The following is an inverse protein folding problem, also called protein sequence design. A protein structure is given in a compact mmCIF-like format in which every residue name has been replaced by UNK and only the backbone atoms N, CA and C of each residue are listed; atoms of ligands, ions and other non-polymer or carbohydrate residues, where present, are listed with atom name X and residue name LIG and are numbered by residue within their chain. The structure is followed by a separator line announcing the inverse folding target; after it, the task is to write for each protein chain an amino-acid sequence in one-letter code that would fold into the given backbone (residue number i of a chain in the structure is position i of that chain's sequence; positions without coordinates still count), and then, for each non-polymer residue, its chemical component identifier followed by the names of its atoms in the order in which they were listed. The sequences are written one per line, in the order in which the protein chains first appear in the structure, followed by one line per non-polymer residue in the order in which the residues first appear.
data_IF_428096168402
#
_entry.id   IF_428096168402
#
_cell.length_a   1.000
_cell.length_b   1.000
_cell.length_c   1.000
_cell.angle_alpha   90.00
_cell.angle_beta   90.00
_cell.angle_gamma   90.00
#
_symmetry.space_group_name_H-M   'P 1'
#
loop_
_entity.id
_entity.type
_entity.pdbx_description
1 polymer ?
#
# COMPACT_ATOMS: atom_id res chain seq x y z
N UNK A 1 4.48 19.08 -0.11
CA UNK A 1 4.48 18.71 1.64
C UNK A 1 4.81 17.40 1.52
N UNK A 2 5.94 16.98 2.47
CA UNK A 2 6.56 16.13 2.96
C UNK A 2 5.69 15.47 4.33
N UNK A 3 5.78 14.38 4.65
CA UNK A 3 5.51 14.04 6.02
C UNK A 3 6.95 12.58 6.06
N UNK A 4 7.45 12.87 7.36
CA UNK A 4 8.28 12.32 7.71
C UNK A 4 8.56 11.45 9.11
N UNK A 5 8.72 10.27 8.90
CA UNK A 5 8.61 9.15 10.31
C UNK A 5 9.70 10.17 11.66
N UNK A 6 9.25 10.10 12.55
CA UNK A 6 10.58 10.03 13.67
C UNK A 6 11.55 9.47 13.68
N UNK A 7 12.51 10.05 13.82
CA UNK A 7 14.01 9.49 14.01
C UNK A 7 13.99 8.04 15.02
N UNK A 8 14.48 7.14 14.36
CA UNK A 8 14.63 5.84 15.39
C UNK A 8 15.71 6.10 15.33
N UNK A 9 16.23 6.25 16.72
CA UNK A 9 17.62 6.07 17.58
C UNK A 9 18.15 4.72 17.27
N UNK A 10 19.76 4.19 16.79
CA UNK A 10 21.05 3.41 16.62
C UNK A 10 19.94 1.84 17.40
N UNK A 11 20.24 2.30 19.34
CA UNK A 11 19.32 1.46 19.81
C UNK A 11 18.20 0.74 19.28
N UNK A 12 17.21 2.22 19.23
CA UNK A 12 15.58 1.76 18.61
C UNK A 12 15.93 0.35 16.66
N UNK A 13 16.66 1.08 15.90
CA UNK A 13 16.88 0.02 15.40
C UNK A 13 17.24 -1.42 15.37
N UNK A 14 17.88 -1.64 16.54
CA UNK A 14 18.46 -2.76 16.84
C UNK A 14 17.50 -4.16 17.74
N UNK A 15 16.33 -3.34 17.82
CA UNK A 15 15.34 -3.83 18.65
C UNK A 15 13.90 -4.04 18.23
N UNK A 16 13.72 -2.72 17.82
CA UNK A 16 11.84 -2.88 17.19
C UNK A 16 12.23 -3.47 15.61
N UNK A 17 10.97 -4.95 15.63
CA UNK A 17 10.59 -5.09 14.37
C UNK A 17 10.24 -4.79 13.92
N UNK A 18 10.30 -4.81 11.83
CA UNK A 18 9.91 -4.52 11.27
C UNK A 18 7.74 -3.60 11.51
N UNK A 19 7.59 -4.38 11.84
CA UNK A 19 5.83 -4.32 12.37
C UNK A 19 5.75 -3.21 13.21
N UNK A 20 6.59 -2.74 14.64
CA UNK A 20 6.52 -1.74 15.59
C UNK A 20 7.14 -1.03 14.58
N UNK A 21 8.05 -0.62 13.36
CA UNK A 21 8.50 0.49 13.09
C UNK A 21 7.19 1.12 11.87
N UNK A 22 6.45 0.09 11.11
CA UNK A 22 5.63 0.03 10.43
C UNK A 22 4.49 1.26 11.53
N UNK A 23 4.37 0.91 12.24
CA UNK A 23 3.31 1.64 13.28
C UNK A 23 3.72 3.11 13.69
N UNK A 24 4.80 3.51 13.24
CA UNK A 24 5.37 4.92 13.45
C UNK A 24 5.23 5.62 12.47
N UNK A 25 5.45 4.64 10.92
CA UNK A 25 5.18 5.24 9.98
C UNK A 25 4.42 6.20 9.46
N UNK A 26 4.18 7.45 8.51
CA UNK A 26 3.86 8.38 8.04
C UNK A 26 2.64 7.58 7.71
N UNK A 27 1.25 8.20 7.21
CA UNK A 27 0.33 7.29 6.55
C UNK A 27 -0.67 8.35 5.81
N UNK A 28 -0.73 7.80 4.78
CA UNK A 28 -1.93 8.48 3.54
C UNK A 28 -2.85 7.68 3.47
N UNK A 29 -3.57 8.27 2.72
CA UNK A 29 -4.92 7.50 2.68
C UNK A 29 -5.39 8.35 1.22
N UNK A 30 -5.75 7.12 0.22
CA UNK A 30 -6.34 7.38 -0.71
C UNK A 30 -7.71 6.67 -1.18
N UNK A 31 -8.86 6.91 -1.03
CA UNK A 31 -10.23 6.19 -1.22
C UNK A 31 -10.17 5.03 0.63
N UNK A 32 -9.98 3.90 0.14
CA UNK A 32 -9.76 3.11 1.22
C UNK A 32 -8.56 2.31 1.46
N UNK A 33 -7.43 2.71 0.76
CA UNK A 33 -6.32 2.10 0.52
C UNK A 33 -5.31 2.84 1.49
N UNK A 34 -4.93 2.47 2.27
CA UNK A 34 -3.88 3.12 2.77
C UNK A 34 -2.33 2.80 2.74
N UNK A 35 -1.56 3.60 2.81
CA UNK A 35 0.19 3.95 1.97
C UNK A 35 0.70 4.50 3.31
N UNK A 36 1.73 3.63 3.07
CA UNK A 36 2.49 4.35 4.40
C UNK A 36 3.97 3.93 4.21
N UNK A 37 5.14 4.44 4.56
CA UNK A 37 6.87 4.42 4.12
C UNK A 37 7.14 5.48 5.35
N UNK A 38 8.68 5.40 5.10
CA UNK A 38 9.60 6.38 6.23
C UNK A 38 9.38 7.67 5.48
N UNK A 39 8.79 8.21 4.69
CA UNK A 39 9.16 9.10 4.33
C UNK A 39 8.45 9.60 3.12
N UNK A 40 7.27 10.67 3.34
CA UNK A 40 6.00 10.45 2.08
C UNK A 40 6.52 11.88 1.39
N UNK A 41 6.43 12.12 0.33
CA UNK A 41 6.47 13.21 -0.22
C UNK A 41 5.26 13.33 -1.24
N UNK A 42 4.70 14.75 -1.37
CA UNK A 42 3.69 14.89 -2.65
C UNK A 42 3.72 16.30 -2.69
N UNK A 43 3.97 16.31 -4.15
CA UNK A 43 3.97 17.67 -5.13
C UNK A 43 3.02 18.03 -6.07
N UNK A 44 3.06 19.39 -6.13
CA UNK A 44 2.28 19.97 -6.77
C UNK A 44 3.00 20.51 -8.46
N UNK A 45 1.93 20.80 -9.31
CA UNK A 45 2.54 22.07 -10.54
C UNK A 45 2.53 23.55 -9.94
N UNK A 46 3.46 23.71 -10.06
CA UNK A 46 3.45 24.96 -9.55
C UNK A 46 2.57 26.23 -10.11
N UNK A 47 2.06 25.93 -11.38
CA UNK A 47 1.80 27.25 -12.30
C UNK A 47 -0.03 26.89 -11.78
N UNK A 48 -0.54 24.97 -11.80
CA UNK A 48 -2.05 25.08 -11.77
C UNK A 48 -2.27 24.54 -10.46
N UNK A 49 -1.72 24.60 -9.20
CA UNK A 49 -1.10 23.83 -8.23
C UNK A 49 -2.30 22.58 -7.63
N UNK A 50 -2.25 21.71 -8.93
CA UNK A 50 -3.02 20.29 -9.08
C UNK A 50 -1.55 19.63 -8.51
N UNK A 51 -1.88 18.82 -7.73
CA UNK A 51 -1.28 17.36 -7.52
C UNK A 51 -0.86 16.92 -8.64
N UNK A 52 1.02 16.54 -8.72
CA UNK A 52 1.45 16.24 -9.65
C UNK A 52 2.09 14.51 -9.82
N UNK A 53 3.02 14.69 -7.94
CA UNK A 53 3.49 13.05 -7.74
C UNK A 53 3.58 13.14 -6.29
N UNK A 54 3.41 11.32 -6.25
CA UNK A 54 3.67 11.01 -4.66
C UNK A 54 5.25 10.25 -4.87
N UNK A 55 5.36 10.53 -3.75
CA UNK A 55 6.89 9.27 -3.65
C UNK A 55 6.49 9.00 -2.06
N UNK A 56 7.05 7.38 -1.54
CA UNK A 56 7.36 6.90 -0.43
C UNK A 56 8.41 6.26 -0.79
N UNK A 57 9.24 6.72 0.05
CA UNK A 57 10.84 6.52 0.36
C UNK A 57 10.87 5.39 1.43
N UNK A 58 11.66 4.04 1.43
CA UNK A 58 11.92 3.45 2.20
C UNK A 58 10.29 2.60 2.71
N UNK A 59 10.62 1.39 2.90
CA UNK A 59 9.86 0.19 3.63
C UNK A 59 8.05 1.15 2.73
N UNK A 60 7.79 0.94 1.95
CA UNK A 60 6.65 1.45 1.07
C UNK A 60 6.02 0.52 1.17
N UNK A 61 4.90 0.88 1.69
CA UNK A 61 3.58 -0.71 1.95
C UNK A 61 2.02 -0.18 1.34
N UNK A 62 1.39 -0.65 0.91
CA UNK A 62 0.09 -0.34 0.48
C UNK A 62 -0.81 -1.12 0.76
N UNK A 63 -2.00 -1.19 1.81
CA UNK A 63 -2.67 -1.88 2.71
C UNK A 63 -4.14 -1.32 1.61
N UNK A 64 -4.86 -2.63 1.28
CA UNK A 64 -6.39 -1.97 1.14
C UNK A 64 -7.35 -3.13 1.58
N UNK A 65 -8.27 -3.10 2.12
CA UNK A 65 -9.49 -3.82 2.82
C UNK A 65 -10.06 -4.18 1.50
N UNK A 66 -10.21 -5.74 1.36
CA UNK A 66 -11.47 -6.28 0.56
C UNK A 66 -12.35 -6.26 1.16
N UNK A 67 -13.87 -5.78 0.23
CA UNK A 67 -14.83 -5.98 0.37
C UNK A 67 -15.67 -6.99 0.51
N UNK A 68 -15.25 -7.92 -0.49
CA UNK A 68 -15.78 -9.60 -0.56
C UNK A 68 -15.69 -10.38 0.92
N UNK A 69 -14.20 -10.20 1.36
CA UNK A 69 -13.82 -11.71 2.12
C UNK A 69 -14.11 -11.02 3.71
N UNK A 70 -14.26 -11.72 4.27
CA UNK A 70 -14.22 -11.25 6.25
C UNK A 70 -12.64 -10.71 6.58
N UNK A 71 -12.45 -9.66 6.58
CA UNK A 71 -10.98 -9.11 7.23
C UNK A 71 -9.70 -9.44 6.22
N UNK A 72 -10.44 -9.99 4.71
CA UNK A 72 -9.09 -9.68 4.08
C UNK A 72 -8.62 -8.53 3.33
N UNK A 73 -7.12 -8.65 3.34
CA UNK A 73 -6.12 -7.22 2.86
C UNK A 73 -5.76 -7.31 1.33
N UNK A 74 -5.56 -6.85 0.60
CA UNK A 74 -4.92 -6.88 -0.27
C UNK A 74 -3.58 -5.91 -0.12
N UNK A 75 -1.95 -6.77 -0.23
CA UNK A 75 -0.92 -5.95 0.36
C UNK A 75 0.29 -5.90 -0.51
N UNK A 76 0.93 -5.22 -0.60
CA UNK A 76 2.02 -4.56 -1.40
C UNK A 76 2.95 -3.58 -0.72
N UNK A 77 3.97 -4.49 -0.80
CA UNK A 77 5.27 -3.89 0.25
C UNK A 77 6.28 -3.71 -1.14
N UNK A 78 7.19 -2.73 -0.83
CA UNK A 78 8.53 -2.34 -1.52
C UNK A 78 9.35 -1.16 -0.86
N UNK A 79 10.93 -1.15 -1.76
CA UNK A 79 11.63 -0.21 -1.09
C UNK A 79 10.89 1.07 -1.17
N UNK A 80 10.45 1.28 -2.90
CA UNK A 80 10.32 2.74 -3.01
C UNK A 80 8.71 2.76 -3.79
N UNK A 81 7.43 3.89 -3.57
CA UNK A 81 6.40 3.71 -4.59
C UNK A 81 6.61 5.52 -4.80
N UNK A 82 6.28 5.45 -6.38
CA UNK A 82 6.07 6.67 -6.70
C UNK A 82 4.53 6.65 -7.69
N UNK A 83 3.79 7.55 -7.45
CA UNK A 83 2.61 7.59 -7.80
C UNK A 83 2.89 8.70 -8.67
N UNK A 84 1.64 8.75 -9.49
CA UNK A 84 0.96 10.16 -10.88
C UNK A 84 -0.58 10.29 -10.54
N UNK A 85 -0.55 11.81 -10.00
CA UNK A 85 -1.96 12.49 -9.78
C UNK A 85 -1.80 12.84 -11.78
N UNK A 86 -3.45 12.81 -11.96
CA UNK A 86 -3.96 13.64 -13.23
C UNK A 86 -5.77 13.89 -12.77
N UNK A 87 -5.94 15.35 -13.02
CA UNK A 87 -7.05 16.19 -12.36
C UNK A 87 -7.40 16.18 -10.78
N UNK A 88 -6.03 16.10 -9.94
CA UNK A 88 -6.07 15.62 -9.37
C UNK A 88 -6.18 14.20 -7.96
N UNK A 89 -6.47 12.96 -9.08
CA UNK A 89 -6.86 12.20 -8.98
C UNK A 89 -5.76 11.22 -9.17
N UNK A 90 -5.81 10.59 -8.17
CA UNK A 90 -4.36 9.25 -8.21
C UNK A 90 -4.63 8.21 -9.57
N UNK A 91 -4.05 8.29 -10.68
CA UNK A 91 -4.12 7.22 -11.77
C UNK A 91 -3.00 6.31 -11.82
N UNK A 92 -1.72 6.12 -11.51
CA UNK A 92 -0.74 5.11 -11.62
C UNK A 92 -0.27 5.02 -10.20
N UNK A 93 0.28 3.71 -9.86
CA UNK A 93 1.26 3.57 -8.67
C UNK A 93 2.49 2.96 -9.27
N UNK A 94 3.71 3.11 -9.20
CA UNK A 94 4.69 1.99 -9.79
C UNK A 94 5.33 1.54 -7.97
N UNK A 95 5.90 0.65 -7.68
CA UNK A 95 6.01 -0.26 -6.68
C UNK A 95 7.54 -0.39 -7.29
N UNK A 96 9.00 -0.61 -6.85
CA UNK A 96 9.89 -1.01 -7.08
C UNK A 96 10.83 -1.09 -5.99
N UNK A 97 11.40 -2.36 -6.16
CA UNK A 97 12.64 -3.27 -5.69
C UNK A 97 12.09 -3.90 -4.68
N UNK A 98 12.31 -4.95 -4.52
CA UNK A 98 12.02 -6.20 -3.43
C UNK A 98 10.38 -6.34 -3.52
N UNK A 99 10.17 -6.53 -4.66
CA UNK A 99 8.34 -5.97 -4.05
C UNK A 99 7.64 -7.25 -3.82
N UNK A 100 6.62 -7.12 -2.81
CA UNK A 100 6.19 -8.58 -2.07
C UNK A 100 4.71 -7.77 -2.57
N UNK A 101 4.05 -9.18 -2.66
CA UNK A 101 2.05 -8.78 -2.76
C UNK A 101 1.72 -10.04 -2.25
N UNK A 102 0.25 -9.41 -1.84
CA UNK A 102 -0.47 -10.75 -1.45
C UNK A 102 -1.94 -9.45 -2.23
N UNK A 103 -2.94 -10.87 -2.61
CA UNK A 103 -3.68 -10.28 -3.44
C UNK A 103 -4.94 -11.40 -3.56
N UNK A 104 -6.40 -10.97 -3.10
CA UNK A 104 -7.22 -11.54 -3.13
C UNK A 104 -8.27 -12.08 -4.71
N UNK A 105 -8.15 -12.62 -5.24
CA UNK A 105 -8.43 -13.22 -6.34
C UNK A 105 -10.14 -13.87 -6.61
N UNK A 106 -11.12 -12.50 -7.17
CA UNK A 106 -12.64 -13.08 -7.16
C UNK A 106 -13.31 -13.49 -8.34
N UNK A 107 -13.99 -14.30 -8.57
CA UNK A 107 -14.61 -14.03 -10.01
C UNK A 107 -15.62 -13.34 -10.47
N UNK A 108 -15.76 -12.62 -11.13
CA UNK A 108 -16.31 -11.22 -11.81
C UNK A 108 -17.94 -11.46 -11.49
N UNK A 109 -18.29 -12.55 -11.83
CA UNK A 109 -19.63 -13.35 -12.30
C UNK A 109 -20.53 -13.63 -10.74
N UNK A 110 -19.61 -14.23 -9.61
CA UNK A 110 -20.28 -15.14 -8.75
C UNK A 110 -19.93 -14.08 -7.24
N UNK A 111 -18.79 -14.06 -7.67
CA UNK A 111 -18.17 -12.89 -6.34
C UNK A 111 -17.00 -13.92 -5.60
N UNK A 112 -17.42 -15.30 -5.90
CA UNK A 112 -16.62 -16.45 -5.23
C UNK A 112 -14.75 -15.80 -5.09
N UNK A 113 -14.56 -16.24 -3.89
CA UNK A 113 -12.94 -16.03 -3.63
C UNK A 113 -12.71 -17.30 -4.90
N UNK A 114 -11.79 -17.10 -5.63
CA UNK A 114 -11.09 -18.15 -6.56
C UNK A 114 -9.49 -18.75 -5.93
N UNK A 115 -8.82 -17.32 -5.30
CA UNK A 115 -7.47 -18.15 -4.70
C UNK A 115 -6.80 -16.89 -4.18
N UNK A 116 -5.90 -16.59 -3.71
CA UNK A 116 -4.91 -15.48 -3.04
C UNK A 116 -3.78 -15.91 -3.81
N UNK A 117 -3.49 -14.48 -4.64
CA UNK A 117 -2.39 -14.67 -5.32
C UNK A 117 -1.21 -13.67 -4.54
N UNK A 118 0.14 -14.87 -4.83
CA UNK A 118 1.25 -14.52 -3.61
C UNK A 118 2.36 -14.19 -4.79
N UNK A 119 3.04 -13.09 -5.00
CA UNK A 119 3.76 -13.04 -5.94
C UNK A 119 5.49 -12.19 -5.46
N UNK A 120 6.56 -11.85 -5.64
CA UNK A 120 7.77 -11.34 -5.68
C UNK A 120 7.95 -10.97 -7.34
N UNK A 121 8.82 -9.53 -7.03
CA UNK A 121 9.08 -8.84 -8.29
C UNK A 121 9.80 -8.50 -8.14
N UNK A 122 10.63 -7.39 -9.50
CA UNK A 122 11.33 -6.26 -8.72
C UNK A 122 10.75 -5.39 -9.03
N UNK A 123 9.64 -4.70 -9.98
CA UNK A 123 8.49 -3.76 -9.95
C UNK A 123 7.05 -4.31 -10.22
N UNK A 124 5.84 -3.51 -9.65
CA UNK A 124 4.81 -3.53 -9.87
C UNK A 124 4.10 -1.99 -10.32
N UNK A 125 3.63 -2.00 -11.17
CA UNK A 125 2.73 -1.14 -11.72
C UNK A 125 0.86 -1.36 -11.52
N UNK A 126 0.91 -0.29 -10.61
CA UNK A 126 -1.29 -0.26 -10.71
C UNK A 126 -1.38 1.10 -11.53
N UNK A 127 -2.73 0.30 -12.22
CA UNK A 127 -3.85 1.67 -12.74
C UNK A 127 -4.91 1.55 -11.53
N UNK A 128 -4.93 2.93 -11.19
CA UNK A 128 -6.11 3.37 -10.07
C UNK A 128 -7.22 3.71 -10.93
N UNK A 129 -7.92 3.05 -10.22
CA UNK A 129 -9.55 4.12 -10.98
C UNK A 129 -10.48 4.01 -10.10
N UNK A 130 -11.22 5.28 -9.75
CA UNK A 130 -12.47 5.22 -8.77
C UNK A 130 -11.83 5.38 -7.60
N UNK A 131 -10.37 5.61 -7.01
CA UNK A 131 -9.44 5.40 -6.13
C UNK A 131 -9.03 3.70 -5.76
N UNK A 132 -10.06 2.59 -6.09
CA UNK A 132 -9.13 1.34 -6.22
C UNK A 132 -8.11 0.78 -7.26
N UNK A 133 -7.47 -0.43 -6.65
CA UNK A 133 -6.56 -0.86 -8.38
C UNK A 133 -7.50 -1.24 -9.09
N UNK A 134 -7.64 -1.33 -10.64
CA UNK A 134 -8.09 -1.48 -11.67
C UNK A 134 -7.31 -2.71 -12.03
N UNK A 135 -6.13 -2.52 -12.48
CA UNK A 135 -5.08 -3.23 -13.26
C UNK A 135 -3.99 -3.50 -12.15
N UNK A 136 -2.93 -4.39 -12.57
CA UNK A 136 -1.87 -4.72 -11.42
C UNK A 136 -0.72 -5.76 -12.75
N UNK A 137 0.46 -4.60 -12.94
CA UNK A 137 1.08 -5.49 -14.28
C UNK A 137 2.47 -5.89 -13.25
N UNK A 138 3.09 -7.00 -13.50
CA UNK A 138 4.77 -7.05 -12.83
C UNK A 138 5.72 -7.24 -13.51
N UNK A 139 6.45 -6.49 -13.51
CA UNK A 139 7.88 -6.42 -14.41
C UNK A 139 9.14 -6.87 -13.45
N UNK A 140 9.81 -7.76 -14.23
CA UNK A 140 11.44 -8.33 -14.42
C UNK A 140 11.07 -9.48 -12.96
N UNK A 141 11.80 -10.73 -13.25
CA UNK A 141 11.68 -11.78 -12.58
C UNK A 141 10.22 -12.28 -11.57
N UNK A 142 8.92 -12.08 -11.96
CA UNK A 142 7.84 -12.54 -11.54
C UNK A 142 8.14 -13.79 -10.99
N UNK A 143 7.75 -14.04 -9.63
CA UNK A 143 7.63 -15.52 -9.43
C UNK A 143 6.75 -14.85 -8.31
N UNK A 144 5.70 -16.50 -8.73
CA UNK A 144 4.00 -15.89 -7.90
C UNK A 144 3.18 -17.24 -8.06
N UNK A 145 2.78 -17.61 -6.79
CA UNK A 145 2.02 -18.50 -6.76
C UNK A 145 0.33 -18.34 -6.48
N UNK A 146 -0.67 -18.89 -7.26
CA UNK A 146 -1.77 -18.67 -6.25
C UNK A 146 -2.49 -19.57 -5.78
N UNK A 147 -2.48 -19.69 -4.62
CA UNK A 147 -2.98 -20.36 -3.43
C UNK A 147 -4.26 -20.37 -3.06
N UNK A 148 -5.35 -21.82 -3.19
CA UNK A 148 -6.75 -22.01 -3.00
C UNK A 148 -6.61 -21.28 -1.60
N UNK A 149 -7.38 -20.69 -0.82
CA UNK A 149 -7.09 -19.97 0.21
C UNK A 149 -7.21 -20.84 1.45
N UNK A 150 -7.31 -22.27 1.61
CA UNK A 150 -7.46 -23.31 2.41
C UNK A 150 -6.20 -24.14 2.47
N UNK A 151 -5.53 -23.74 1.61
CA UNK A 151 -4.21 -24.36 1.70
C UNK A 151 -3.29 -23.17 2.09
N UNK A 152 -3.14 -22.08 2.49
CA UNK A 152 -2.47 -21.01 2.99
C UNK A 152 -2.45 -21.16 4.23
N UNK A 153 -1.31 -21.08 5.01
CA UNK A 153 -1.40 -20.92 6.24
C UNK A 153 -1.82 -19.30 6.59
N UNK A 154 -2.03 -19.23 7.45
CA UNK A 154 -2.54 -17.97 8.10
C UNK A 154 -1.10 -16.31 8.20
N UNK A 155 -0.35 -17.25 9.02
CA UNK A 155 1.10 -16.37 9.02
C UNK A 155 1.02 -16.22 7.30
N UNK A 156 0.94 -16.61 6.63
CA UNK A 156 1.73 -16.45 5.04
C UNK A 156 0.34 -15.77 4.43
N UNK A 157 -0.62 -15.13 4.94
CA UNK A 157 -1.91 -14.09 4.48
C UNK A 157 -0.91 -12.84 4.73
N UNK A 158 -0.11 -12.62 5.56
CA UNK A 158 0.11 -11.23 6.03
C UNK A 158 1.75 -11.01 5.69
N UNK A 159 1.93 -9.53 5.07
CA UNK A 159 3.11 -9.60 4.59
C UNK A 159 3.89 -8.74 6.06
N UNK A 160 5.27 -9.28 6.13
CA UNK A 160 6.05 -8.07 7.17
C UNK A 160 6.00 -6.96 6.76
N UNK A 161 5.55 -6.27 7.76
CA UNK A 161 5.17 -4.38 7.51
C UNK A 161 3.67 -4.55 7.81
N UNK A 162 3.15 -5.41 7.65
CA UNK A 162 1.21 -4.96 7.36
C UNK A 162 0.83 -4.54 9.20
N UNK A 163 0.09 -3.40 9.16
CA UNK A 163 -0.86 -2.84 9.74
C UNK A 163 -1.71 -1.63 9.32
N UNK A 164 -2.67 -2.58 9.62
CA UNK A 164 -3.84 -1.73 9.23
C UNK A 164 -4.44 -0.52 10.58
N UNK A 165 -4.41 0.65 9.82
CA UNK A 165 -4.65 1.63 10.71
C UNK A 165 -6.28 3.05 10.43
N UNK A 166 -7.11 2.14 9.89
CA UNK A 166 -8.18 2.76 9.48
C UNK A 166 -8.38 3.40 10.92
N UNK A 167 -8.29 3.86 11.94
CA UNK A 167 -8.37 4.28 12.89
C UNK A 167 -8.13 6.02 12.98
N UNK A 168 -6.55 5.58 12.35
CA UNK A 168 -6.06 7.22 11.53
C UNK A 168 -6.77 7.92 10.58
N UNK A 169 -7.71 6.94 9.84
CA UNK A 169 -7.99 7.59 8.61
C UNK A 169 -9.06 9.00 8.92
N UNK A 170 -8.78 9.95 8.43
CA UNK A 170 -9.81 11.05 8.83
C UNK A 170 -10.79 11.21 7.64
N UNK A 171 -12.12 10.94 7.69
CA UNK A 171 -13.37 11.31 7.23
C UNK A 171 -13.63 12.21 6.93
N UNK A 172 -13.63 13.46 8.20
CA UNK A 172 -14.32 14.60 8.23
C UNK A 172 -13.44 15.86 8.34
N UNK A 173 -13.36 16.91 7.69
CA UNK A 173 -12.55 17.98 7.91
C UNK A 173 -12.12 18.33 9.46
N UNK A 174 -13.85 18.38 10.05
CA UNK A 174 -13.28 18.72 11.79
C UNK A 174 -12.66 18.06 12.31
N UNK A 175 -11.62 16.84 12.17
CA UNK A 175 -11.30 15.81 13.03
C UNK A 175 -10.08 15.97 12.62
N UNK A 176 -9.42 16.70 12.06
CA UNK A 176 -8.06 17.75 11.49
C UNK A 176 -7.95 18.54 12.95
N UNK A 177 -8.68 18.91 13.66
CA UNK A 177 -8.39 19.71 14.46
C UNK A 177 -8.81 19.20 16.01
N UNK A 178 -9.06 18.28 15.88
CA UNK A 178 -9.42 17.54 17.64
C UNK A 178 -8.13 16.94 17.71
N UNK A 179 -6.90 16.88 17.09
CA UNK A 179 -5.74 16.33 17.69
C UNK A 179 -4.47 17.36 18.45
#
# INVERSE_FOLDING_TARGET
TKLLRNEISERQKQILTINEIAKINPIIWNGDSQMTGDEIHITRDVKTNDLDSLKILNNAFIIEKDTLGDNNFNQMKGIKLFGKFYENELKTIELIQNTEMIYYLYDEKTKDLIGIDKAICSSIIMEIENNNIKEITFFTNPEGEVYPEKEMELNLKVLNGFNWRIQEKIEKKEELFIK
#
